data_IF_825709237352
#
_entry.id   IF_825709237352
#
_cell.length_a   1.000
_cell.length_b   1.000
_cell.length_c   1.000
_cell.angle_alpha   90.00
_cell.angle_beta   90.00
_cell.angle_gamma   90.00
#
_symmetry.space_group_name_H-M   'P 1'
#
loop_
_entity.id
_entity.type
_entity.pdbx_description
1 polymer ?
#
# COMPACT_ATOMS: atom_id res chain seq x y z
N UNK A 1 22.69 -3.53 13.61
CA UNK A 1 22.54 -2.62 12.30
C UNK A 1 21.19 -1.83 12.09
N UNK A 2 20.11 -2.98 12.84
CA UNK A 2 18.38 -2.16 12.45
C UNK A 2 17.80 -1.63 13.56
N UNK A 3 18.67 -1.07 14.64
CA UNK A 3 18.43 -0.27 15.64
C UNK A 3 18.99 0.65 15.75
N UNK A 4 20.34 0.60 14.78
CA UNK A 4 21.23 2.19 14.48
C UNK A 4 20.17 2.79 13.08
N UNK A 5 19.24 2.22 12.59
CA UNK A 5 18.63 2.32 11.35
C UNK A 5 17.29 3.28 12.30
N UNK A 6 16.28 2.23 12.69
CA UNK A 6 15.67 3.06 13.46
C UNK A 6 15.57 3.93 14.31
N UNK A 7 17.07 4.49 15.00
CA UNK A 7 16.93 5.28 15.92
C UNK A 7 17.60 6.67 14.89
N UNK A 8 18.02 6.66 13.38
CA UNK A 8 18.48 7.42 12.81
C UNK A 8 17.10 7.93 12.02
N UNK A 9 15.83 6.90 11.64
CA UNK A 9 14.67 7.61 10.77
C UNK A 9 14.13 8.40 11.96
N UNK A 10 14.29 8.13 13.23
CA UNK A 10 13.39 8.66 14.17
C UNK A 10 14.31 10.08 14.61
N UNK A 11 15.71 10.16 15.04
CA UNK A 11 16.32 11.09 14.64
C UNK A 11 15.78 12.21 14.29
N UNK A 12 15.93 11.79 12.49
CA UNK A 12 15.75 12.44 11.34
C UNK A 12 13.97 12.77 11.22
N UNK A 13 13.28 12.25 11.89
CA UNK A 13 11.73 12.34 12.27
C UNK A 13 11.33 13.91 12.98
N UNK A 14 11.94 13.55 13.93
CA UNK A 14 12.52 15.05 15.45
C UNK A 14 12.47 15.91 14.85
N UNK A 15 13.69 16.35 13.59
CA UNK A 15 14.40 17.40 13.01
C UNK A 15 13.61 18.12 12.30
N UNK A 16 12.36 17.57 11.67
CA UNK A 16 11.45 18.45 10.88
C UNK A 16 10.19 19.29 11.34
N UNK A 17 10.36 20.63 11.63
CA UNK A 17 9.11 21.31 12.04
C UNK A 17 7.97 21.11 11.28
N UNK A 18 7.86 20.03 10.14
CA UNK A 18 6.46 20.14 9.37
C UNK A 18 6.35 18.42 9.08
N UNK A 19 7.20 18.32 9.49
CA UNK A 19 6.89 16.44 9.68
C UNK A 19 5.38 15.78 9.35
N UNK A 20 4.67 15.22 8.92
CA UNK A 20 3.63 14.95 8.86
C UNK A 20 3.21 13.53 9.07
N UNK A 21 2.03 13.11 9.63
CA UNK A 21 1.92 11.78 8.89
C UNK A 21 0.63 11.40 8.57
N UNK A 22 1.03 10.76 7.08
CA UNK A 22 -0.24 9.49 7.06
C UNK A 22 -0.56 8.44 6.75
N UNK A 23 -1.58 8.41 6.81
CA UNK A 23 -2.20 6.57 6.91
C UNK A 23 -3.08 6.66 5.75
N UNK A 24 -2.97 5.57 5.13
CA UNK A 24 -3.17 4.93 3.85
C UNK A 24 -3.84 3.36 3.27
N UNK A 25 -4.84 3.41 3.01
CA UNK A 25 -4.98 2.04 2.39
C UNK A 25 -5.54 1.97 1.23
N UNK A 26 -5.66 0.99 0.94
CA UNK A 26 -6.21 0.83 -0.40
C UNK A 26 -7.34 -0.25 -0.44
N UNK A 27 -8.54 -0.25 -1.49
CA UNK A 27 -9.59 -0.60 -1.20
C UNK A 27 -9.94 -1.67 -2.54
N UNK A 28 -10.05 -3.05 -1.82
CA UNK A 28 -9.37 -4.04 -2.84
C UNK A 28 -11.04 -4.64 -2.77
N UNK A 29 -10.93 -5.50 -3.86
CA UNK A 29 -11.80 -6.00 -4.61
C UNK A 29 -11.38 -7.62 -4.61
N UNK A 30 -11.95 -8.26 -3.34
CA UNK A 30 -11.41 -9.59 -2.89
C UNK A 30 -12.64 -10.52 -3.71
N UNK A 31 -12.28 -11.67 -5.07
CA UNK A 31 -13.17 -12.13 -5.30
C UNK A 31 -12.82 -13.91 -4.81
N UNK A 32 -13.52 -14.65 -3.79
CA UNK A 32 -13.18 -16.01 -3.36
C UNK A 32 -14.04 -16.92 -4.22
N UNK A 33 -13.34 -17.87 -4.94
CA UNK A 33 -14.45 -18.98 -5.14
C UNK A 33 -14.27 -20.07 -4.65
N UNK A 34 -15.32 -20.82 -4.17
CA UNK A 34 -15.75 -21.94 -3.39
C UNK A 34 -15.28 -22.82 -4.54
N UNK A 35 -14.50 -24.12 -4.18
CA UNK A 35 -14.49 -24.90 -5.51
C UNK A 35 -13.01 -25.59 -5.72
N UNK A 36 -12.57 -26.13 -6.50
CA UNK A 36 -11.51 -27.25 -6.84
C UNK A 36 -9.95 -26.10 -7.32
N UNK A 37 -10.37 -24.67 -7.41
CA UNK A 37 -9.35 -24.29 -8.05
C UNK A 37 -8.62 -23.06 -7.21
N UNK A 38 -8.96 -23.31 -5.66
CA UNK A 38 -8.19 -22.61 -4.66
C UNK A 38 -6.37 -22.01 -4.88
N UNK A 39 -5.81 -20.54 -5.51
CA UNK A 39 -4.73 -20.71 -5.43
C UNK A 39 -3.71 -20.26 -3.77
N UNK A 40 -2.58 -21.38 -3.86
CA UNK A 40 -2.05 -20.65 -2.99
C UNK A 40 -2.22 -19.28 -1.47
N UNK A 41 -3.10 -18.84 -0.96
CA UNK A 41 -3.01 -18.12 -0.28
C UNK A 41 -5.13 -17.76 -0.14
N UNK A 42 -6.23 -18.30 -1.10
CA UNK A 42 -7.06 -18.49 -0.85
C UNK A 42 -7.35 -19.00 0.29
N UNK A 43 -8.91 -18.49 1.26
CA UNK A 43 -9.25 -19.47 2.26
C UNK A 43 -10.68 -20.12 1.61
N UNK A 44 -10.92 -21.03 1.99
CA UNK A 44 -12.12 -21.66 2.18
C UNK A 44 -13.67 -21.27 3.15
N UNK A 45 -14.34 -20.42 2.30
CA UNK A 45 -15.67 -20.04 3.37
C UNK A 45 -16.12 -21.48 3.47
N UNK A 46 -16.50 -22.12 4.24
CA UNK A 46 -16.92 -23.30 4.17
C UNK A 46 -18.73 -23.53 4.07
N UNK A 47 -19.13 -22.28 4.06
CA UNK A 47 -20.78 -21.65 4.05
C UNK A 47 -20.64 -21.78 2.73
N UNK A 48 -20.33 -21.52 1.64
CA UNK A 48 -20.80 -20.85 0.55
C UNK A 48 -20.65 -22.71 -0.57
N UNK A 49 -21.32 -22.47 -1.31
CA UNK A 49 -22.19 -24.15 -1.94
C UNK A 49 -20.53 -23.85 -3.15
N UNK A 50 -20.26 -25.29 -3.36
CA UNK A 50 -18.96 -24.91 -4.46
C UNK A 50 -19.71 -24.65 -5.61
N UNK A 51 -18.64 -23.63 -6.17
CA UNK A 51 -18.95 -22.91 -7.96
C UNK A 51 -19.21 -21.69 -7.52
N UNK A 52 -19.59 -21.10 -6.11
CA UNK A 52 -20.27 -20.16 -6.19
C UNK A 52 -19.13 -18.61 -5.74
N UNK A 53 -19.61 -17.51 -6.44
CA UNK A 53 -18.43 -16.47 -6.84
C UNK A 53 -18.95 -15.42 -5.57
N UNK A 54 -18.25 -15.37 -4.73
CA UNK A 54 -18.46 -14.08 -3.78
C UNK A 54 -17.45 -12.90 -3.86
N UNK A 55 -17.48 -11.95 -3.94
CA UNK A 55 -17.29 -10.71 -4.14
C UNK A 55 -17.39 -9.97 -2.77
N UNK A 56 -16.23 -9.44 -2.16
CA UNK A 56 -16.19 -8.38 -0.70
C UNK A 56 -15.58 -7.37 -1.32
N UNK A 57 -15.46 -6.98 -0.01
CA UNK A 57 -14.40 -5.20 -0.16
C UNK A 57 -13.35 -5.61 0.97
N UNK A 58 -12.47 -5.53 0.77
CA UNK A 58 -11.18 -5.62 1.54
C UNK A 58 -10.72 -3.82 1.77
N UNK A 59 -10.48 -3.17 2.85
CA UNK A 59 -9.84 -2.17 3.12
C UNK A 59 -8.78 -2.22 4.04
N UNK A 60 -8.36 -3.53 4.37
CA UNK A 60 -7.43 -3.38 5.78
C UNK A 60 -6.31 -4.01 5.18
N UNK A 61 -6.13 -4.67 4.22
CA UNK A 61 -5.18 -5.57 3.46
C UNK A 61 -3.67 -4.74 3.22
N UNK A 62 -4.09 -3.18 2.71
CA UNK A 62 -2.89 -2.42 2.50
C UNK A 62 -3.34 -1.69 3.71
N UNK A 63 -3.35 -1.51 4.42
CA UNK A 63 -3.89 -0.31 5.42
C UNK A 63 -1.79 -0.42 5.72
N UNK A 64 -1.56 0.82 5.28
CA UNK A 64 -0.16 1.63 5.55
C UNK A 64 -0.13 3.02 6.37
N UNK A 65 1.26 3.01 6.72
CA UNK A 65 1.61 4.42 7.62
C UNK A 65 2.89 4.68 7.16
N UNK A 66 2.38 6.12 6.83
CA UNK A 66 3.68 6.82 5.99
C UNK A 66 4.32 7.95 6.93
N UNK A 67 5.31 8.64 6.71
CA UNK A 67 5.80 9.87 7.22
C UNK A 67 6.77 10.35 5.80
N UNK A 68 6.05 11.93 5.95
CA UNK A 68 6.97 12.76 5.05
C UNK A 68 7.78 13.67 5.58
N UNK A 69 9.17 12.81 4.54
CA UNK A 69 10.39 13.37 5.16
C UNK A 69 10.56 14.81 4.46
N UNK A 70 9.77 15.33 3.28
CA UNK A 70 9.83 17.16 2.95
C UNK A 70 8.77 16.96 1.97
N UNK A 71 8.59 17.97 1.39
CA UNK A 71 7.29 18.09 0.99
C UNK A 71 7.05 17.35 -0.58
N UNK A 72 8.08 16.67 -0.80
CA UNK A 72 8.00 15.48 -2.40
C UNK A 72 8.07 14.04 -1.64
N UNK A 73 8.47 13.66 -0.31
CA UNK A 73 8.51 12.88 -0.43
C UNK A 73 8.01 12.02 1.04
N UNK A 74 7.50 11.04 0.68
CA UNK A 74 6.61 10.19 1.80
C UNK A 74 7.13 8.72 2.59
N UNK A 75 7.88 8.15 3.04
CA UNK A 75 8.12 6.72 3.27
C UNK A 75 7.09 6.12 4.11
N UNK A 76 7.40 5.01 4.31
CA UNK A 76 5.70 4.50 4.89
C UNK A 76 6.60 2.47 4.54
N UNK A 77 5.39 1.82 5.49
CA UNK A 77 4.77 0.53 5.62
C UNK A 77 3.31 0.21 5.67
N UNK A 78 3.66 -1.05 5.01
CA UNK A 78 2.45 -1.50 4.57
C UNK A 78 2.42 -2.36 5.80
N UNK A 79 0.81 -2.98 6.31
CA UNK A 79 0.66 -3.86 7.46
C UNK A 79 0.94 -5.49 7.25
N UNK A 80 1.13 -5.63 5.39
CA UNK A 80 1.87 -6.80 5.45
C UNK A 80 3.50 -6.92 5.53
N UNK A 81 4.46 -5.71 5.97
CA UNK A 81 5.46 -5.25 5.96
C UNK A 81 6.14 -4.94 4.98
N UNK A 82 5.38 -4.57 3.93
CA UNK A 82 6.24 -4.45 2.22
C UNK A 82 6.52 -2.78 2.97
N UNK A 83 7.53 -2.24 1.99
CA UNK A 83 8.44 -0.39 2.27
C UNK A 83 7.89 -0.23 1.35
N UNK A 84 7.25 0.92 1.40
CA UNK A 84 7.05 2.18 0.12
C UNK A 84 7.16 4.03 0.52
N UNK A 85 7.78 3.87 -0.68
CA UNK A 85 8.21 4.98 -1.11
C UNK A 85 7.27 6.20 -1.76
N UNK A 86 6.42 7.46 -2.06
CA UNK A 86 6.23 8.09 -2.66
C UNK A 86 6.35 8.79 -2.86
N UNK A 87 6.56 9.74 -4.00
CA UNK A 87 7.18 10.71 -4.49
C UNK A 87 5.71 11.59 -5.04
N UNK A 88 5.88 13.00 -4.66
CA UNK A 88 4.82 13.99 -4.98
C UNK A 88 5.38 14.76 -6.11
N UNK A 89 4.85 14.87 -7.22
CA UNK A 89 5.29 15.06 -8.37
C UNK A 89 4.52 16.72 -8.37
N UNK A 90 3.33 17.08 -8.38
CA UNK A 90 2.50 18.44 -7.95
C UNK A 90 1.53 17.82 -6.58
N UNK A 91 0.82 19.00 -6.29
CA UNK A 91 -0.19 18.91 -5.37
C UNK A 91 -1.10 17.65 -5.35
N UNK A 92 -1.27 17.06 -6.37
CA UNK A 92 -2.11 16.12 -6.89
C UNK A 92 -1.82 15.30 -7.16
N UNK A 93 -0.56 14.80 -8.00
CA UNK A 93 -0.31 13.82 -8.70
C UNK A 93 0.88 13.68 -8.11
N UNK A 94 0.86 11.75 -8.18
CA UNK A 94 2.06 11.08 -7.10
C UNK A 94 2.77 10.10 -7.75
N UNK A 95 4.14 9.51 -7.83
CA UNK A 95 4.44 7.95 -7.87
C UNK A 95 4.87 7.39 -6.71
N UNK A 96 4.54 6.26 -6.68
CA UNK A 96 4.77 5.15 -5.81
C UNK A 96 5.89 4.26 -6.18
N UNK A 97 6.34 3.68 -5.13
CA UNK A 97 7.54 2.37 -4.96
C UNK A 97 7.09 1.63 -3.74
N UNK A 98 6.44 0.26 -4.03
CA UNK A 98 6.35 -0.61 -3.01
C UNK A 98 7.21 -1.76 -3.13
N UNK A 99 8.10 -2.26 -1.85
CA UNK A 99 9.54 -3.19 -1.75
C UNK A 99 8.05 -3.94 -1.08
N UNK A 100 7.96 -5.42 -1.66
CA UNK A 100 7.40 -6.34 -1.10
C UNK A 100 8.79 -7.79 -0.47
N UNK A 101 8.85 -6.91 0.96
CA UNK A 101 10.19 -7.53 1.92
C UNK A 101 10.03 -9.08 1.89
N UNK A 102 8.98 -9.59 1.98
CA UNK A 102 8.71 -10.64 2.62
C UNK A 102 8.19 -12.09 1.62
N UNK A 103 9.14 -11.82 0.52
CA UNK A 103 9.15 -12.75 -0.58
C UNK A 103 9.95 -13.82 -0.44
N UNK A 104 9.53 -15.45 -1.20
CA UNK A 104 10.66 -15.81 -0.86
C UNK A 104 12.26 -15.51 -1.34
N UNK A 105 13.41 -15.57 -0.67
CA UNK A 105 14.56 -15.71 -1.36
C UNK A 105 15.03 -16.34 -2.86
N UNK A 106 13.64 -16.79 -3.59
CA UNK A 106 14.20 -17.93 -4.80
C UNK A 106 13.47 -16.79 -5.86
N UNK A 107 12.61 -15.80 -5.28
CA UNK A 107 12.29 -15.21 -6.26
C UNK A 107 12.70 -13.83 -7.13
N UNK A 108 12.73 -13.37 -8.36
CA UNK A 108 13.96 -12.40 -8.81
C UNK A 108 13.29 -10.91 -7.85
N UNK A 109 14.47 -10.29 -7.98
CA UNK A 109 14.05 -9.02 -7.33
C UNK A 109 13.62 -8.03 -7.93
N UNK A 110 13.33 -8.37 -9.25
CA UNK A 110 12.04 -7.26 -9.98
C UNK A 110 11.01 -7.79 -9.65
N UNK A 111 10.22 -8.97 -9.18
CA UNK A 111 8.83 -9.31 -8.81
C UNK A 111 8.70 -8.65 -7.54
N UNK A 112 9.50 -8.54 -7.07
CA UNK A 112 9.44 -7.42 -4.85
C UNK A 112 9.20 -5.96 -5.71
N UNK A 113 9.36 -5.77 -6.86
CA UNK A 113 8.88 -4.10 -6.92
C UNK A 113 7.51 -3.65 -7.65
N UNK A 114 6.95 -2.97 -7.23
CA UNK A 114 6.08 -2.57 -7.57
C UNK A 114 6.10 -0.88 -7.34
N UNK A 115 5.24 -0.30 -8.79
CA UNK A 115 5.43 0.96 -9.20
C UNK A 115 4.31 1.21 -9.48
N UNK A 116 3.95 2.27 -9.20
CA UNK A 116 2.71 3.35 -9.59
C UNK A 116 2.84 4.42 -9.81
N UNK A 117 1.26 5.24 -10.02
CA UNK A 117 1.41 6.35 -10.40
C UNK A 117 -0.33 6.86 -10.40
N UNK A 118 -0.22 7.78 -9.49
CA UNK A 118 -2.00 8.02 -8.73
C UNK A 118 -1.99 9.76 -8.43
N UNK A 119 -3.40 10.00 -8.66
CA UNK A 119 -3.66 11.19 -8.46
C UNK A 119 -4.40 11.51 -7.37
N UNK A 120 -4.21 12.53 -6.22
CA UNK A 120 -4.96 12.55 -4.93
C UNK A 120 -5.81 13.71 -5.05
N UNK A 121 -7.66 13.26 -4.95
CA UNK A 121 -8.20 14.54 -4.64
C UNK A 121 -8.60 14.70 -3.22
N UNK A 122 -8.22 16.15 -2.70
CA UNK A 122 -8.74 16.31 -1.91
C UNK A 122 -10.05 15.93 -1.22
N UNK A 123 -10.31 15.75 0.61
CA UNK A 123 -11.57 15.76 0.58
C UNK A 123 -11.82 16.57 2.23
N UNK A 124 -12.73 16.54 2.48
CA UNK A 124 -12.88 17.45 4.10
C UNK A 124 -12.10 16.97 5.02
N UNK A 125 -11.45 17.52 6.57
CA UNK A 125 -10.79 16.70 7.09
C UNK A 125 -9.35 16.19 6.92
N UNK A 126 -8.71 16.88 5.55
CA UNK A 126 -7.41 16.17 5.75
C UNK A 126 -7.68 14.87 4.78
N UNK A 127 -8.86 14.09 4.60
CA UNK A 127 -8.61 13.06 3.61
C UNK A 127 -8.53 13.26 2.58
N UNK A 128 -7.94 12.12 1.94
CA UNK A 128 -7.94 12.46 -0.06
C UNK A 128 -8.28 10.64 -0.53
N UNK A 129 -8.67 11.04 -1.40
CA UNK A 129 -9.55 9.77 -2.24
C UNK A 129 -8.22 9.90 -3.44
N UNK A 130 -7.74 8.53 -3.53
CA UNK A 130 -6.64 8.35 -4.74
C UNK A 130 -7.07 7.20 -5.57
N UNK A 131 -7.27 7.20 -6.60
CA UNK A 131 -7.47 6.57 -7.57
C UNK A 131 -5.44 6.56 -8.42
N UNK A 132 -5.22 5.18 -8.05
CA UNK A 132 -3.92 5.01 -8.84
C UNK A 132 -4.10 3.78 -9.24
N UNK A 133 -2.93 3.59 -10.65
CA UNK A 133 -2.46 2.89 -11.27
C UNK A 133 -1.02 2.45 -11.13
N UNK A 134 -1.03 0.91 -10.37
CA UNK A 134 0.09 0.38 -10.17
C UNK A 134 0.30 -0.89 -10.89
N UNK A 135 1.61 -1.77 -11.26
CA UNK A 135 2.17 -2.33 -11.99
C UNK A 135 3.70 -2.79 -11.60
N UNK A 136 2.89 -4.62 -11.42
CA UNK A 136 4.23 -5.11 -10.78
C UNK A 136 4.19 -6.07 -12.66
N UNK A 137 4.16 -7.48 -12.49
CA UNK A 137 4.26 -8.32 -13.38
C UNK A 137 2.69 -7.54 -14.11
N UNK A 138 1.44 -7.70 -13.64
CA UNK A 138 0.12 -6.81 -14.03
C UNK A 138 0.07 -5.54 -13.72
N UNK A 139 -0.88 -4.95 -14.33
CA UNK A 139 -1.38 -3.47 -14.28
C UNK A 139 -2.68 -3.89 -13.15
N UNK A 140 -2.84 -2.77 -12.16
CA UNK A 140 -3.69 -2.80 -11.59
C UNK A 140 -4.35 -1.72 -11.45
N UNK A 141 -5.91 -1.14 -11.47
CA UNK A 141 -6.46 0.11 -11.12
C UNK A 141 -6.65 -0.22 -9.73
N UNK A 142 -6.17 0.89 -8.75
CA UNK A 142 -6.94 0.46 -7.40
C UNK A 142 -7.16 1.87 -6.74
N UNK A 143 -8.30 2.31 -5.80
CA UNK A 143 -8.38 3.09 -5.43
C UNK A 143 -8.39 2.88 -3.79
N UNK A 144 -7.50 4.07 -3.42
CA UNK A 144 -6.85 4.00 -1.97
C UNK A 144 -7.43 5.13 -1.69
N UNK A 145 -7.44 5.26 0.17
CA UNK A 145 -7.90 6.53 0.56
C UNK A 145 -7.04 7.04 2.07
N UNK A 146 -6.53 8.35 1.82
CA UNK A 146 -5.51 8.51 2.89
C UNK A 146 -5.41 9.63 3.80
N UNK A 147 -5.39 10.12 4.80
CA UNK A 147 -5.16 10.39 5.67
C UNK A 147 -4.29 11.06 6.13
N UNK A 148 -4.00 12.38 6.42
CA UNK A 148 -2.60 13.33 6.66
C UNK A 148 -3.21 13.95 8.24
N UNK A 149 -2.12 13.67 9.38
CA UNK A 149 -2.22 13.85 10.27
C UNK A 149 -1.74 15.48 10.45
#
# INVERSE_FOLDING_TARGET
>A
MVRILLTLVLALGLLTANAQWMVTTTINKVTTIAGEDLKPGEVYDLDVCPGTKTNSINITDKLGIGYQLDDNFIVGIIKTGDLFVRYILNDKLFAVCEYNYLHSPDDKASEHIVWGIGYSFPLPNNFYLEPNYTKSEEGSFNISISYKI
#
